data_IF_424212062690
#
_entry.id   IF_424212062690
#
_cell.length_a   1.000
_cell.length_b   1.000
_cell.length_c   1.000
_cell.angle_alpha   90.00
_cell.angle_beta   90.00
_cell.angle_gamma   90.00
#
_symmetry.space_group_name_H-M   'P 1'
#
loop_
_entity.id
_entity.type
_entity.pdbx_description
1 polymer ?
#
# COMPACT_ATOMS: atom_id res chain seq x y z
N UNK A 1 -6.38 20.05 -9.73
CA UNK A 1 -6.32 19.78 -8.57
C UNK A 1 -4.80 18.94 -8.26
N UNK A 2 -4.68 19.87 -6.66
CA UNK A 2 -3.09 19.87 -6.34
C UNK A 2 -2.91 18.34 -6.07
N UNK A 3 -1.62 18.38 -7.16
CA UNK A 3 -1.07 16.75 -6.78
C UNK A 3 -0.93 16.26 -5.61
N UNK A 4 -0.18 17.21 -4.97
CA UNK A 4 0.15 16.79 -3.03
C UNK A 4 -1.40 17.12 -2.23
N UNK A 5 -2.46 17.45 -2.92
CA UNK A 5 -3.62 16.83 -2.06
C UNK A 5 -3.64 15.51 -2.83
N UNK A 6 -3.59 15.11 -3.78
CA UNK A 6 -3.79 14.07 -4.52
C UNK A 6 -3.54 12.65 -3.98
N UNK A 7 -2.22 12.80 -3.87
CA UNK A 7 -1.53 11.92 -3.25
C UNK A 7 -1.81 11.80 -1.56
N UNK A 8 -1.25 12.98 -0.83
CA UNK A 8 -1.72 13.12 0.53
C UNK A 8 -2.98 13.03 1.52
N UNK A 9 -4.38 13.63 0.51
CA UNK A 9 -5.10 14.07 1.01
C UNK A 9 -5.93 11.97 0.81
N UNK A 10 -7.02 12.46 2.38
CA UNK A 10 -7.70 11.39 2.56
C UNK A 10 -9.28 11.16 2.23
N UNK A 11 -9.21 12.72 1.38
CA UNK A 11 -10.91 13.16 1.25
C UNK A 11 -10.52 13.35 -0.64
N UNK A 12 -12.08 12.83 -0.84
CA UNK A 12 -13.37 12.75 -2.49
C UNK A 12 -12.24 11.61 -3.17
N UNK A 13 -12.70 11.55 -3.71
CA UNK A 13 -12.99 10.49 -5.23
C UNK A 13 -11.28 10.82 -6.22
N UNK A 14 -10.84 9.57 -6.63
CA UNK A 14 -9.78 9.38 -7.42
C UNK A 14 -10.19 9.55 -8.70
N UNK A 15 -10.15 9.95 -9.59
CA UNK A 15 -9.54 9.52 -11.53
C UNK A 15 -9.14 8.19 -11.29
N UNK A 16 -9.77 6.89 -11.90
CA UNK A 16 -9.80 5.87 -12.53
C UNK A 16 -8.59 5.81 -13.04
N UNK A 17 -8.71 6.67 -14.35
CA UNK A 17 -7.05 6.47 -15.22
C UNK A 17 -5.79 6.75 -14.54
N UNK A 18 -5.81 7.79 -13.78
CA UNK A 18 -4.80 7.91 -12.98
C UNK A 18 -4.34 7.43 -11.42
N UNK A 19 -5.40 6.22 -11.13
CA UNK A 19 -5.51 5.42 -10.12
C UNK A 19 -4.64 4.43 -11.06
N UNK A 20 -5.06 4.03 -12.13
CA UNK A 20 -4.25 3.03 -13.33
C UNK A 20 -2.65 3.09 -13.09
N UNK A 21 -2.49 4.72 -13.76
CA UNK A 21 -1.28 5.05 -13.88
C UNK A 21 -0.40 5.14 -12.91
N UNK A 22 -0.82 5.30 -11.75
CA UNK A 22 0.41 5.86 -10.70
C UNK A 22 0.67 3.64 -10.12
N UNK A 23 -0.23 3.18 -11.02
CA UNK A 23 -0.23 1.67 -9.94
C UNK A 23 1.02 0.70 -10.81
N UNK A 24 1.87 0.85 -11.76
CA UNK A 24 3.20 0.53 -11.43
C UNK A 24 4.23 0.88 -10.79
N UNK A 25 4.14 2.46 -10.30
CA UNK A 25 4.70 3.30 -9.04
C UNK A 25 4.80 2.44 -8.08
N UNK A 26 3.55 2.24 -7.49
CA UNK A 26 3.11 1.35 -6.49
C UNK A 26 4.20 -0.02 -6.07
N UNK A 27 3.89 -0.81 -7.05
CA UNK A 27 4.35 -1.92 -7.67
C UNK A 27 5.90 -1.83 -7.77
N UNK A 28 6.66 -0.97 -8.34
CA UNK A 28 8.39 -0.80 -8.66
C UNK A 28 8.80 -0.09 -7.11
N UNK A 29 7.71 0.24 -6.64
CA UNK A 29 8.32 0.66 -4.90
C UNK A 29 8.25 -0.13 -3.95
N UNK A 30 7.03 -1.04 -3.91
CA UNK A 30 6.84 -2.57 -3.11
C UNK A 30 7.83 -3.29 -3.52
N UNK A 31 8.53 -3.64 -4.40
CA UNK A 31 9.47 -4.80 -5.16
C UNK A 31 11.06 -3.94 -4.21
N UNK A 32 10.93 -3.22 -4.57
CA UNK A 32 11.88 -1.84 -3.97
C UNK A 32 12.07 -1.97 -2.32
N UNK A 33 11.33 -1.88 -1.62
CA UNK A 33 10.99 -1.90 -0.58
C UNK A 33 10.64 -3.37 0.28
N UNK A 34 10.75 -4.27 -0.52
CA UNK A 34 10.71 -6.12 -0.47
C UNK A 34 12.44 -6.60 -0.67
N UNK A 35 12.70 -5.91 -1.50
CA UNK A 35 14.50 -6.33 -1.78
C UNK A 35 15.14 -5.26 -0.55
N UNK A 36 15.00 -4.51 -0.34
CA UNK A 36 15.47 -3.68 0.96
C UNK A 36 15.72 -4.32 2.03
N UNK A 37 14.23 -5.21 2.26
CA UNK A 37 14.09 -5.60 3.45
C UNK A 37 14.70 -7.01 3.95
N UNK A 38 15.20 -7.72 2.77
CA UNK A 38 15.95 -8.97 3.30
C UNK A 38 17.47 -8.35 3.76
N UNK A 39 18.09 -7.07 3.03
CA UNK A 39 19.61 -7.30 3.69
C UNK A 39 18.92 -6.63 5.11
N UNK A 40 18.00 -5.99 5.07
CA UNK A 40 17.74 -5.28 7.10
C UNK A 40 17.44 -6.40 8.04
N UNK A 41 16.46 -7.04 7.27
CA UNK A 41 16.22 -8.36 7.86
C UNK A 41 17.26 -9.42 8.42
N UNK A 42 18.57 -9.30 8.00
CA UNK A 42 19.82 -9.72 8.42
C UNK A 42 20.57 -9.05 8.83
N UNK A 43 20.62 -7.61 8.63
CA UNK A 43 21.05 -7.02 9.82
C UNK A 43 20.93 -7.30 11.28
N UNK A 44 19.10 -7.04 11.25
CA UNK A 44 18.49 -7.05 12.45
C UNK A 44 18.97 -8.48 12.87
N UNK A 45 19.11 -9.55 12.38
CA UNK A 45 19.18 -11.30 12.89
C UNK A 45 20.53 -10.92 13.32
N UNK A 46 21.82 -10.05 12.44
CA UNK A 46 23.05 -9.88 13.07
C UNK A 46 23.14 -8.89 14.47
N UNK A 47 22.19 -7.98 14.73
CA UNK A 47 22.23 -7.21 15.60
C UNK A 47 21.57 -8.02 16.89
N UNK A 48 20.72 -8.65 16.61
CA UNK A 48 20.19 -9.55 17.68
C UNK A 48 21.59 -10.81 18.29
N UNK A 49 22.70 -11.04 17.68
CA UNK A 49 23.61 -11.71 17.65
C UNK A 49 24.53 -10.76 18.61
N UNK A 50 24.96 -9.68 17.70
CA UNK A 50 26.10 -9.40 18.48
C UNK A 50 25.88 -7.96 18.80
N UNK A 51 24.54 -7.75 19.48
CA UNK A 51 24.38 -6.14 20.23
C UNK A 51 24.82 -4.84 19.96
N UNK A 52 25.41 -5.37 18.34
CA UNK A 52 26.10 -3.67 18.15
C UNK A 52 25.71 -2.87 17.10
N UNK A 53 23.81 -3.35 16.79
CA UNK A 53 23.53 -2.08 15.84
C UNK A 53 23.01 -0.91 16.25
N UNK A 54 22.99 -0.10 15.77
CA UNK A 54 22.97 1.60 15.93
C UNK A 54 21.56 1.50 15.74
N UNK A 55 20.70 1.84 17.18
CA UNK A 55 19.39 2.12 17.02
C UNK A 55 18.97 3.35 16.35
N UNK A 56 19.79 3.81 15.29
CA UNK A 56 19.02 4.90 14.42
C UNK A 56 19.20 4.58 13.17
N UNK A 57 20.06 3.58 13.02
CA UNK A 57 19.74 2.86 11.50
C UNK A 57 18.12 2.05 11.31
N UNK A 58 18.04 1.41 12.60
CA UNK A 58 16.31 0.42 12.77
C UNK A 58 15.20 1.72 12.61
N UNK A 59 15.57 2.54 13.22
CA UNK A 59 14.56 3.67 13.45
C UNK A 59 14.28 4.52 11.68
N UNK A 60 15.06 4.46 11.07
CA UNK A 60 15.23 5.00 9.19
C UNK A 60 14.66 4.52 8.94
N UNK A 61 15.10 3.01 9.22
CA UNK A 61 14.47 1.82 8.41
C UNK A 61 12.69 1.57 8.40
N UNK A 62 12.53 1.79 9.73
CA UNK A 62 11.57 1.78 10.05
C UNK A 62 10.50 3.26 9.79
N UNK A 63 10.65 3.81 9.57
CA UNK A 63 10.24 5.14 9.38
C UNK A 63 10.08 5.31 7.96
N UNK A 64 10.60 4.52 7.19
CA UNK A 64 10.75 4.31 5.11
C UNK A 64 9.31 3.33 5.66
N UNK A 65 9.50 2.48 6.24
CA UNK A 65 8.16 1.04 5.85
C UNK A 65 6.95 2.19 6.27
N UNK A 66 6.92 2.47 7.85
CA UNK A 66 5.73 3.71 7.73
C UNK A 66 5.06 4.51 6.67
N UNK A 67 6.29 5.47 6.27
CA UNK A 67 6.03 6.35 5.07
C UNK A 67 5.37 5.41 3.75
N UNK A 68 6.12 4.49 3.48
CA UNK A 68 5.66 3.68 2.15
C UNK A 68 4.15 3.50 2.58
N UNK A 69 3.39 2.83 3.41
CA UNK A 69 2.08 2.16 4.38
C UNK A 69 1.81 3.20 4.21
N UNK A 70 1.84 4.79 4.89
CA UNK A 70 1.10 5.95 4.58
C UNK A 70 0.57 5.83 3.10
N UNK A 71 1.59 6.05 2.82
CA UNK A 71 1.74 6.57 1.39
C UNK A 71 0.60 5.86 0.14
N UNK A 72 1.00 4.26 0.30
CA UNK A 72 -0.32 3.55 0.37
C UNK A 72 -1.95 3.16 0.23
N UNK A 73 -1.88 2.81 1.40
CA UNK A 73 -3.19 3.45 1.90
C UNK A 73 -3.92 4.89 1.91
N UNK A 74 -3.34 5.70 1.93
CA UNK A 74 -3.66 7.28 1.55
C UNK A 74 -4.48 7.06 -0.11
N UNK A 75 -3.94 6.74 -0.56
CA UNK A 75 -4.32 6.56 -2.18
C UNK A 75 -5.19 4.95 -2.53
N UNK A 76 -5.15 3.94 -1.86
CA UNK A 76 -5.78 3.00 -1.64
C UNK A 76 -7.70 3.55 -0.92
N UNK A 77 -7.59 4.15 -0.14
CA UNK A 77 -8.60 5.07 0.65
C UNK A 77 -9.46 5.59 -0.14
N UNK A 78 -9.09 6.25 -1.13
CA UNK A 78 -9.52 7.10 -1.88
C UNK A 78 -9.91 6.53 -3.14
N UNK A 79 -10.06 5.55 -2.99
CA UNK A 79 -10.55 4.20 -4.34
C UNK A 79 -11.59 3.38 -3.69
N UNK A 80 -11.52 3.17 -2.51
CA UNK A 80 -12.55 2.64 -1.86
C UNK A 80 -13.90 3.88 -1.90
N UNK A 81 -13.62 4.96 -1.70
CA UNK A 81 -14.50 5.71 -1.69
C UNK A 81 -15.35 6.10 -3.28
N UNK A 82 -14.80 5.61 -4.44
CA UNK A 82 -15.38 5.18 -5.63
C UNK A 82 -16.68 4.48 -5.69
N UNK A 83 -16.51 3.69 -4.27
CA UNK A 83 -18.04 2.72 -4.23
C UNK A 83 -18.30 3.14 -3.23
N UNK A 84 -18.81 4.49 -2.74
CA UNK A 84 -19.53 4.84 -1.95
C UNK A 84 -19.41 4.10 -0.25
N UNK A 85 -17.98 3.81 0.00
CA UNK A 85 -17.82 2.89 1.26
C UNK A 85 -16.36 4.09 1.79
N UNK A 86 -16.02 3.64 3.06
CA UNK A 86 -14.89 3.96 3.83
C UNK A 86 -14.01 2.69 3.97
N UNK A 87 -12.42 3.20 3.53
CA UNK A 87 -11.02 2.31 3.45
C UNK A 87 -11.91 1.28 4.84
N UNK A 88 -12.48 1.90 5.57
CA UNK A 88 -12.58 0.50 6.94
C UNK A 88 -13.64 -0.40 6.52
N UNK A 89 -14.93 -0.13 5.72
CA UNK A 89 -15.75 -0.89 5.49
C UNK A 89 -15.83 -1.66 4.42
N UNK A 90 -14.53 -1.60 3.67
CA UNK A 90 -14.03 -2.04 2.21
C UNK A 90 -13.92 -3.39 2.64
N UNK A 91 -14.40 -4.74 2.75
CA UNK A 91 -13.40 -6.18 2.58
C UNK A 91 -12.26 -6.19 2.23
N UNK A 92 -12.30 -5.64 0.50
CA UNK A 92 -11.46 -5.66 0.10
C UNK A 92 -9.71 -4.45 0.38
N UNK A 93 -10.24 -3.66 1.03
CA UNK A 93 -9.44 -2.64 1.75
C UNK A 93 -8.78 -3.28 2.95
N UNK A 94 -9.30 -3.92 3.46
CA UNK A 94 -9.03 -4.76 5.11
C UNK A 94 -8.42 -5.65 4.50
N UNK A 95 -8.53 -6.62 3.67
CA UNK A 95 -8.17 -8.06 3.63
C UNK A 95 -6.68 -7.70 3.05
N UNK A 96 -6.11 -6.57 2.52
CA UNK A 96 -5.01 -6.05 1.84
C UNK A 96 -4.20 -5.80 2.90
N UNK A 97 -4.89 -4.90 3.46
CA UNK A 97 -4.15 -4.44 5.25
C UNK A 97 -3.84 -5.67 6.12
N UNK A 98 -4.40 -6.81 6.01
CA UNK A 98 -3.98 -7.75 6.76
C UNK A 98 -3.00 -8.45 6.10
N UNK A 99 -2.96 -8.56 5.02
CA UNK A 99 -1.50 -9.34 4.39
C UNK A 99 -1.14 -8.25 4.44
N UNK A 100 -0.79 -7.35 3.81
CA UNK A 100 0.63 -6.09 4.32
C UNK A 100 1.19 -6.03 5.75
N UNK A 101 0.16 -6.50 6.43
CA UNK A 101 0.57 -6.58 8.30
C UNK A 101 1.52 -8.28 8.41
N UNK A 102 0.48 -8.70 7.40
CA UNK A 102 1.12 -10.14 7.86
C UNK A 102 2.34 -10.50 6.95
N UNK A 103 2.64 -9.71 5.65
CA UNK A 103 4.04 -9.63 5.19
C UNK A 103 5.32 -8.55 5.87
N UNK A 104 4.76 -7.98 6.99
CA UNK A 104 5.85 -7.26 7.95
C UNK A 104 6.03 -8.21 8.67
N UNK A 105 5.19 -8.47 9.63
CA UNK A 105 5.29 -9.36 10.72
C UNK A 105 6.17 -10.67 10.12
N UNK A 106 6.06 -11.19 8.91
CA UNK A 106 6.71 -12.43 8.24
C UNK A 106 8.01 -12.14 8.16
N UNK A 107 8.64 -10.86 7.44
CA UNK A 107 9.98 -10.74 7.40
C UNK A 107 10.72 -9.75 8.64
N UNK A 108 10.18 -9.29 9.66
CA UNK A 108 10.70 -8.91 10.70
C UNK A 108 11.11 -9.29 11.84
N UNK A 109 9.82 -10.25 12.43
CA UNK A 109 9.45 -11.04 13.27
C UNK A 109 10.10 -12.10 12.95
N UNK A 110 9.40 -13.16 11.95
CA UNK A 110 9.75 -14.25 11.78
C UNK A 110 10.99 -14.71 10.73
N UNK A 111 11.06 -13.43 10.46
CA UNK A 111 12.18 -13.89 9.32
C UNK A 111 12.32 -14.34 8.03
N UNK A 112 11.00 -15.14 7.74
CA UNK A 112 10.45 -15.77 6.92
C UNK A 112 10.04 -15.41 5.57
N UNK A 113 11.11 -15.24 4.54
CA UNK A 113 10.86 -15.02 2.97
C UNK A 113 9.88 -15.97 2.45
N UNK A 114 9.34 -16.99 2.92
CA UNK A 114 9.11 -18.09 2.26
C UNK A 114 7.44 -17.41 2.57
N UNK A 115 7.04 -16.97 3.14
CA UNK A 115 5.59 -16.43 3.94
C UNK A 115 5.66 -14.97 3.39
N UNK A 116 6.73 -14.27 2.69
CA UNK A 116 6.72 -13.31 2.72
C UNK A 116 6.34 -12.53 0.90
N UNK A 117 6.41 -13.39 0.28
CA UNK A 117 6.59 -12.95 -1.40
C UNK A 117 5.38 -13.45 -1.33
N UNK A 118 4.57 -14.58 -1.20
CA UNK A 118 2.80 -14.80 -1.61
C UNK A 118 2.28 -13.78 -0.99
N UNK A 119 2.46 -13.05 0.34
CA UNK A 119 2.17 -11.91 0.68
C UNK A 119 1.88 -10.70 0.02
N UNK A 120 3.40 -10.46 -0.66
CA UNK A 120 3.27 -9.58 -1.75
C UNK A 120 2.63 -9.34 -3.00
N UNK A 121 2.63 -11.24 -3.92
CA UNK A 121 1.82 -11.38 -4.78
C UNK A 121 0.37 -11.17 -4.46
N UNK A 122 -0.48 -11.15 -3.17
CA UNK A 122 -1.64 -11.16 -2.98
C UNK A 122 -2.23 -10.21 -2.67
N UNK A 123 -1.10 -8.99 -2.05
CA UNK A 123 -1.33 -8.29 -1.71
C UNK A 123 -1.12 -7.11 -3.55
N UNK A 124 -0.57 -7.49 -3.98
CA UNK A 124 -0.53 -6.83 -5.45
C UNK A 124 -1.73 -7.51 -6.20
N UNK A 125 -2.01 -8.15 -6.51
CA UNK A 125 -3.40 -9.44 -6.59
C UNK A 125 -4.44 -7.86 -6.59
N UNK A 126 -4.66 -8.01 -5.57
CA UNK A 126 -5.84 -6.81 -4.79
C UNK A 126 -5.94 -5.55 -5.16
N UNK A 127 -4.67 -5.12 -5.39
CA UNK A 127 -4.35 -3.55 -5.57
C UNK A 127 -4.67 -3.56 -7.24
N UNK A 128 -4.20 -4.08 -8.04
CA UNK A 128 -4.64 -4.60 -9.47
C UNK A 128 -5.94 -4.76 -9.29
N UNK A 129 -6.97 -5.76 -8.86
CA UNK A 129 -8.37 -6.01 -8.74
C UNK A 129 -9.12 -4.75 -8.17
N UNK A 130 -8.47 -3.93 -7.41
CA UNK A 130 -9.03 -2.89 -6.64
C UNK A 130 -8.97 -1.14 -8.09
N UNK A 131 -7.61 -1.13 -8.56
CA UNK A 131 -7.58 -0.16 -9.84
C UNK A 131 -8.45 -0.20 -11.26
N UNK A 132 -8.68 -1.21 -11.41
CA UNK A 132 -9.78 -1.86 -12.54
C UNK A 132 -11.33 -2.30 -12.03
N UNK A 133 -11.50 -2.32 -10.93
CA UNK A 133 -13.04 -2.52 -10.64
C UNK A 133 -13.78 -1.21 -10.50
N UNK A 134 -14.73 -1.45 -11.26
CA UNK A 134 -15.91 0.08 -11.32
C UNK A 134 -16.63 0.53 -10.38
N UNK A 135 -15.74 1.78 -9.84
CA UNK A 135 -16.69 2.97 -9.39
C UNK A 135 -18.08 2.84 -9.25
N UNK A 136 -18.71 4.16 -8.91
CA UNK A 136 -20.25 4.90 -8.65
C UNK A 136 -19.89 5.10 -9.65
N UNK A 137 -21.05 5.31 -10.19
CA UNK A 137 -21.65 5.84 -11.65
C UNK A 137 -22.39 7.72 -11.12
N UNK A 138 -22.84 7.50 -10.12
CA UNK A 138 -23.83 8.82 -9.59
C UNK A 138 -22.85 9.39 -8.31
N UNK A 139 -22.61 10.59 -8.15
CA UNK A 139 -21.83 11.30 -7.32
C UNK A 139 -22.70 10.71 -6.12
N UNK A 140 -21.80 10.60 -4.75
CA UNK A 140 -21.54 9.88 -3.39
C UNK A 140 -21.48 10.70 -2.19
N UNK A 141 -21.45 10.58 -1.54
CA UNK A 141 -20.98 11.05 0.00
C UNK A 141 -19.61 11.37 0.10
N UNK A 142 -18.45 11.21 -1.18
CA UNK A 142 -17.14 11.75 -1.03
C UNK A 142 -17.23 12.66 -2.64
N UNK A 143 -17.85 12.63 -3.15
CA UNK A 143 -18.55 14.03 -4.19
C UNK A 143 -18.79 13.01 -5.14
N UNK A 144 -18.45 13.69 -6.64
CA UNK A 144 -18.93 13.69 -8.01
C UNK A 144 -18.43 12.45 -8.76
N UNK A 145 -18.23 11.67 -9.51
CA UNK A 145 -17.85 10.95 -10.33
C UNK A 145 -16.55 11.39 -11.08
N UNK A 146 -15.37 10.65 -10.82
CA UNK A 146 -14.42 10.75 -11.51
C UNK A 146 -13.69 10.18 -13.19
N UNK A 147 -13.59 10.62 -13.47
CA UNK A 147 -13.71 10.41 -15.49
C UNK A 147 -12.90 8.41 -15.49
N UNK A 148 -13.94 7.82 -15.82
CA UNK A 148 -14.21 6.71 -15.95
C UNK A 148 -12.75 6.00 -16.45
N UNK A 149 -12.06 5.12 -16.36
CA UNK A 149 -11.27 4.06 -17.29
C UNK A 149 -11.84 3.70 -18.54
N UNK A 150 -13.49 3.45 -18.33
CA UNK A 150 -13.91 2.67 -19.42
C UNK A 150 -14.89 3.89 -20.10
N UNK A 151 -14.05 4.90 -20.86
CA UNK A 151 -14.52 5.34 -21.58
C UNK A 151 -15.56 4.19 -22.62
N UNK A 152 -16.97 4.49 -22.84
CA UNK A 152 -17.49 3.84 -23.78
C UNK A 152 -17.35 4.30 -25.22
#
# INVERSE_FOLDING_TARGET
MNIINFIFGFNGRTNQAYFALLLPIFVVIQAVVTFLSIPVSNVLRSAQKIQNVNPTDLLFIFAIFILYFWLKYAYVAKRAHDFNKKATESKLVYAMSMIDLSFVISIFMFQNFGLAIPCLIVSLICLIVLAFKKGDKNENNFGKPQVPFWIK
#
